data_IF_572280416049
#
_entry.id   IF_572280416049
#
_cell.length_a   1.000
_cell.length_b   1.000
_cell.length_c   1.000
_cell.angle_alpha   90.00
_cell.angle_beta   90.00
_cell.angle_gamma   90.00
#
_symmetry.space_group_name_H-M   'P 1'
#
loop_
_entity.id
_entity.type
_entity.pdbx_description
1 polymer ?
#
# COMPACT_ATOMS: atom_id res chain seq x y z
N UNK A 1 7.19 -10.20 -70.38
CA UNK A 1 6.66 -11.07 -69.05
C UNK A 1 7.49 -10.51 -68.09
N UNK A 2 6.85 -10.27 -66.81
CA UNK A 2 6.97 -9.87 -65.46
C UNK A 2 6.94 -11.24 -64.86
N UNK A 3 7.91 -11.32 -63.66
CA UNK A 3 8.46 -12.05 -63.27
C UNK A 3 7.86 -11.30 -61.47
N UNK A 4 6.74 -12.03 -60.42
CA UNK A 4 6.19 -11.87 -59.95
C UNK A 4 7.55 -12.41 -58.77
N UNK A 5 8.40 -11.92 -57.94
CA UNK A 5 9.06 -12.56 -56.47
C UNK A 5 7.82 -12.93 -55.76
N UNK A 6 7.72 -14.11 -55.33
CA UNK A 6 6.68 -14.71 -54.17
C UNK A 6 7.56 -14.75 -53.25
N UNK A 7 8.08 -14.38 -52.01
CA UNK A 7 9.08 -14.22 -51.41
C UNK A 7 8.77 -13.65 -49.89
N UNK A 8 7.63 -14.85 -49.08
CA UNK A 8 7.17 -13.99 -48.17
C UNK A 8 5.92 -14.58 -47.36
N UNK A 9 6.13 -15.56 -46.95
CA UNK A 9 5.30 -16.38 -45.82
C UNK A 9 5.14 -17.62 -46.06
N UNK A 10 6.69 -18.29 -45.12
CA UNK A 10 6.96 -19.08 -44.31
C UNK A 10 7.98 -18.94 -43.15
N UNK A 11 7.30 -18.33 -42.05
CA UNK A 11 8.43 -18.23 -41.13
C UNK A 11 7.51 -18.03 -39.50
N UNK A 12 6.39 -18.45 -39.81
CA UNK A 12 5.10 -18.14 -38.57
C UNK A 12 4.39 -19.59 -37.87
N UNK A 13 5.29 -20.89 -37.51
CA UNK A 13 4.84 -22.08 -37.18
C UNK A 13 6.51 -22.68 -37.02
N UNK A 14 6.76 -22.24 -35.53
CA UNK A 14 7.97 -23.25 -35.13
C UNK A 14 8.26 -22.58 -33.24
N UNK A 15 6.87 -22.21 -32.89
CA UNK A 15 7.04 -21.88 -31.23
C UNK A 15 6.29 -22.58 -30.77
N UNK A 16 6.01 -23.81 -30.53
CA UNK A 16 5.02 -25.08 -29.93
C UNK A 16 5.99 -25.80 -29.38
N UNK A 17 6.82 -26.17 -29.22
CA UNK A 17 7.48 -27.18 -28.52
C UNK A 17 8.96 -26.50 -27.53
N UNK A 18 8.65 -25.92 -26.78
CA UNK A 18 9.62 -25.56 -25.07
C UNK A 18 9.54 -25.93 -24.57
N UNK A 19 9.65 -27.33 -23.65
CA UNK A 19 9.54 -27.99 -22.52
C UNK A 19 9.66 -27.19 -21.37
N UNK A 20 9.13 -26.13 -20.32
CA UNK A 20 9.59 -25.42 -19.81
C UNK A 20 9.80 -25.88 -18.47
N UNK A 21 10.85 -27.32 -18.36
CA UNK A 21 11.48 -28.21 -17.39
C UNK A 21 12.94 -28.06 -17.29
N UNK A 22 13.48 -27.34 -18.11
CA UNK A 22 14.86 -26.89 -18.08
C UNK A 22 15.38 -25.62 -16.85
N UNK A 23 15.90 -26.24 -15.67
CA UNK A 23 16.05 -24.91 -14.37
C UNK A 23 17.25 -24.00 -15.15
N UNK A 24 16.89 -22.93 -14.73
CA UNK A 24 17.77 -21.87 -15.48
C UNK A 24 18.74 -21.62 -14.74
N UNK A 25 20.09 -22.51 -14.54
CA UNK A 25 20.99 -22.17 -13.79
C UNK A 25 21.86 -20.89 -13.88
N UNK A 26 21.88 -19.57 -13.40
CA UNK A 26 22.73 -18.16 -13.68
C UNK A 26 24.29 -18.90 -13.10
N UNK A 27 25.24 -18.56 -13.46
CA UNK A 27 27.06 -18.53 -12.96
C UNK A 27 26.98 -17.85 -12.37
N UNK A 28 27.21 -18.65 -11.20
CA UNK A 28 27.19 -17.54 -9.91
C UNK A 28 26.63 -18.45 -8.26
N UNK A 29 27.41 -19.17 -8.72
CA UNK A 29 27.08 -20.43 -6.81
C UNK A 29 27.61 -19.28 -5.94
N UNK A 30 26.77 -18.43 -5.98
CA UNK A 30 26.84 -17.81 -4.41
C UNK A 30 26.65 -18.58 -3.23
N UNK A 31 27.48 -18.84 -2.19
CA UNK A 31 26.79 -20.13 -1.23
C UNK A 31 25.06 -19.91 -0.84
N UNK A 32 24.42 -21.06 -0.60
CA UNK A 32 23.45 -20.79 0.00
C UNK A 32 23.63 -20.38 1.60
N UNK A 33 23.54 -19.71 1.92
CA UNK A 33 22.86 -19.06 2.96
C UNK A 33 22.11 -20.32 3.91
N UNK A 34 22.24 -20.78 4.70
CA UNK A 34 21.23 -21.89 5.26
C UNK A 34 19.83 -20.33 5.85
N UNK A 35 18.79 -21.47 5.05
CA UNK A 35 17.52 -20.85 5.26
C UNK A 35 17.31 -19.66 6.95
N UNK A 36 17.91 -18.85 6.80
CA UNK A 36 17.27 -17.91 7.77
C UNK A 36 15.65 -17.80 7.97
N UNK A 37 15.56 -17.82 9.11
CA UNK A 37 14.03 -17.89 9.13
C UNK A 37 12.94 -16.80 8.76
N UNK A 38 12.28 -16.83 7.40
CA UNK A 38 11.48 -15.90 6.85
C UNK A 38 10.71 -15.72 8.38
N UNK A 39 10.99 -14.44 8.89
CA UNK A 39 9.99 -14.04 9.70
C UNK A 39 9.17 -13.26 8.90
N UNK A 40 7.93 -13.52 8.73
CA UNK A 40 6.78 -12.95 8.34
C UNK A 40 6.91 -11.99 8.96
N UNK A 41 6.47 -10.61 8.44
CA UNK A 41 5.94 -9.03 9.57
C UNK A 41 4.48 -9.44 10.39
N UNK A 42 4.90 -9.64 11.37
CA UNK A 42 3.72 -9.97 12.93
C UNK A 42 2.86 -9.02 12.74
N UNK A 43 2.75 -7.77 12.41
CA UNK A 43 2.04 -6.40 12.24
C UNK A 43 1.67 -6.35 10.65
N UNK A 44 0.44 -7.11 10.28
CA UNK A 44 -0.37 -7.00 9.40
C UNK A 44 -1.17 -5.21 10.11
N UNK A 45 -0.25 -4.44 9.32
CA UNK A 45 -1.34 -2.75 9.52
C UNK A 45 -2.18 -3.00 8.64
N UNK A 46 -3.37 -2.29 9.75
CA UNK A 46 -4.71 -2.23 9.00
C UNK A 46 -5.24 -0.95 8.95
N UNK A 47 -6.10 -0.70 8.37
CA UNK A 47 -6.83 0.96 7.96
C UNK A 47 -7.43 0.92 9.71
N UNK A 48 -7.39 2.42 9.91
CA UNK A 48 -7.65 3.26 11.02
C UNK A 48 -9.17 3.49 10.21
N UNK A 49 -9.75 3.10 11.87
CA UNK A 49 -11.03 4.16 11.97
C UNK A 49 -11.26 5.35 12.81
N UNK A 50 -11.04 6.74 11.99
CA UNK A 50 -11.33 8.16 12.54
C UNK A 50 -12.58 8.57 13.00
N UNK A 51 -12.50 9.29 13.81
CA UNK A 51 -13.72 9.79 15.10
C UNK A 51 -13.61 11.41 15.11
N UNK A 52 -14.83 12.00 14.36
CA UNK A 52 -15.35 13.47 14.22
C UNK A 52 -14.47 14.07 13.10
N UNK A 53 -13.71 12.95 12.00
CA UNK A 53 -12.88 13.40 11.24
C UNK A 53 -11.47 13.74 11.56
N UNK A 54 -11.00 14.62 10.24
CA UNK A 54 -9.28 14.68 10.07
C UNK A 54 -9.39 16.07 9.41
N UNK A 55 -7.93 16.41 9.51
CA UNK A 55 -7.18 17.91 9.22
C UNK A 55 -5.86 17.51 8.14
N UNK A 56 -6.05 18.01 7.54
CA UNK A 56 -4.21 18.22 6.70
C UNK A 56 -4.02 19.18 6.93
N UNK A 57 -2.62 19.52 7.45
CA UNK A 57 -2.42 21.42 7.17
C UNK A 57 -0.90 20.99 7.72
N UNK A 58 -0.13 21.39 7.19
CA UNK A 58 1.47 21.58 6.77
C UNK A 58 2.09 20.31 6.59
N UNK A 59 1.65 19.54 5.81
CA UNK A 59 2.45 18.38 5.71
C UNK A 59 2.11 17.30 7.15
N UNK A 60 0.95 17.80 7.97
CA UNK A 60 0.42 16.89 8.68
C UNK A 60 -0.64 16.37 8.58
N UNK A 61 -0.76 15.20 8.92
CA UNK A 61 -2.35 15.06 9.25
C UNK A 61 -2.86 14.47 10.26
N UNK A 62 -4.00 14.95 11.18
CA UNK A 62 -4.61 15.14 12.28
C UNK A 62 -5.85 14.16 12.02
N UNK A 63 -6.17 13.32 13.28
CA UNK A 63 -7.27 12.94 13.73
C UNK A 63 -7.75 12.40 14.97
N UNK A 64 -8.78 12.18 15.14
CA UNK A 64 -9.43 11.17 16.58
C UNK A 64 -9.12 10.06 15.96
N UNK A 65 -8.59 8.71 17.31
CA UNK A 65 -9.18 6.99 17.51
C UNK A 65 -9.78 7.30 18.55
N UNK A 66 -10.54 5.80 18.77
CA UNK A 66 -11.14 5.78 19.46
C UNK A 66 -10.06 4.47 20.47
N UNK A 67 -9.26 4.80 21.66
CA UNK A 67 -8.54 3.83 22.04
C UNK A 67 -8.86 3.43 23.83
N UNK A 68 -8.95 2.31 24.04
CA UNK A 68 -9.24 1.49 25.62
C UNK A 68 -7.94 1.98 26.38
N UNK A 69 -6.94 2.20 25.66
CA UNK A 69 -5.29 1.86 26.48
C UNK A 69 -5.13 3.04 26.48
N UNK A 70 -5.29 4.02 27.57
CA UNK A 70 -4.18 5.38 27.74
C UNK A 70 -3.24 5.61 27.29
N UNK A 71 -2.48 4.60 27.03
CA UNK A 71 -0.79 4.17 27.04
C UNK A 71 -0.84 3.19 25.70
N UNK A 72 -1.37 3.40 24.14
CA UNK A 72 -0.60 2.72 23.12
C UNK A 72 0.50 3.30 22.95
N UNK A 73 1.70 2.99 23.61
CA UNK A 73 2.87 3.58 23.33
C UNK A 73 3.43 3.34 22.07
N UNK A 74 3.19 4.41 21.81
CA UNK A 74 3.92 4.45 20.22
C UNK A 74 3.36 3.82 19.21
N UNK A 75 1.74 3.83 18.81
CA UNK A 75 1.24 3.02 17.78
C UNK A 75 1.80 4.15 16.07
N UNK A 76 2.34 2.90 15.44
CA UNK A 76 3.16 3.10 14.43
C UNK A 76 2.26 3.07 13.29
N UNK A 77 1.73 4.40 13.04
CA UNK A 77 0.81 4.95 11.94
C UNK A 77 2.14 5.21 10.83
N UNK A 78 1.57 4.97 9.48
CA UNK A 78 1.81 4.89 8.72
C UNK A 78 0.74 5.80 7.28
N UNK A 79 1.23 6.38 6.32
CA UNK A 79 0.83 6.96 5.48
C UNK A 79 0.98 6.23 3.74
N UNK A 80 0.38 5.44 3.29
CA UNK A 80 -0.02 4.90 2.18
C UNK A 80 -0.69 5.59 0.79
N UNK A 81 -0.24 5.28 -0.43
CA UNK A 81 -0.68 5.76 -1.70
C UNK A 81 -1.36 4.17 -1.95
N UNK A 82 -2.40 4.46 -2.14
CA UNK A 82 -3.28 3.08 -2.64
C UNK A 82 -4.42 3.75 -3.72
N UNK A 83 -5.38 2.70 -4.70
CA UNK A 83 -5.93 2.89 -6.11
C UNK A 83 -7.39 2.57 -5.92
N UNK A 84 -8.18 3.42 -6.17
CA UNK A 84 -9.91 2.82 -6.21
C UNK A 84 -9.75 3.21 -7.58
N UNK A 85 -10.03 2.77 -8.52
CA UNK A 85 -10.05 2.66 -9.86
C UNK A 85 -8.92 3.66 -9.91
N UNK A 86 -9.22 5.02 -11.04
CA UNK A 86 -8.45 5.62 -11.68
C UNK A 86 -8.11 6.68 -10.23
N UNK A 87 -8.59 6.58 -9.15
CA UNK A 87 -8.81 7.61 -8.09
C UNK A 87 -7.52 7.27 -7.34
N UNK A 88 -6.54 8.79 -6.75
CA UNK A 88 -5.39 8.16 -5.77
C UNK A 88 -6.23 8.21 -4.65
N UNK A 89 -5.63 7.44 -3.52
CA UNK A 89 -6.30 8.00 -1.65
C UNK A 89 -4.85 7.57 -0.91
N UNK A 90 -5.33 8.36 0.01
CA UNK A 90 -4.13 8.46 1.44
C UNK A 90 -5.21 7.33 2.11
N UNK A 91 -4.43 6.34 2.45
CA UNK A 91 -4.72 5.42 3.37
C UNK A 91 -3.72 5.01 4.50
N UNK A 92 -4.25 5.92 6.16
CA UNK A 92 -3.77 5.74 6.60
C UNK A 92 -4.18 4.36 7.42
N UNK A 93 -2.98 3.14 7.85
CA UNK A 93 -3.22 2.53 8.34
C UNK A 93 -1.83 2.20 9.98
N UNK A 94 -1.96 1.33 10.52
CA UNK A 94 -1.34 1.59 12.03
C UNK A 94 -1.62 0.35 12.27
N UNK A 95 -0.59 -0.46 13.23
CA UNK A 95 0.12 -1.96 13.84
C UNK A 95 -1.04 -2.48 14.36
N UNK A 96 -1.76 -1.55 15.29
CA UNK A 96 -2.91 -2.18 16.30
C UNK A 96 -4.17 -1.48 15.66
N UNK A 97 -4.70 -1.88 15.68
CA UNK A 97 -6.74 -1.73 15.74
C UNK A 97 -6.78 -1.14 16.75
N UNK A 98 -7.57 0.25 17.09
CA UNK A 98 -7.59 0.73 18.56
C UNK A 98 -8.69 0.09 18.81
N UNK A 99 -8.52 -0.75 19.65
CA UNK A 99 -9.77 -1.52 20.19
C UNK A 99 -10.79 -0.55 20.67
N UNK A 100 -11.78 -0.74 19.87
CA UNK A 100 -12.78 1.02 20.13
C UNK A 100 -13.57 0.75 21.43
N UNK A 101 -13.44 1.90 22.50
CA UNK A 101 -13.74 2.10 23.59
C UNK A 101 -15.18 1.90 23.67
N UNK A 102 -16.14 1.39 24.21
CA UNK A 102 -17.49 1.38 24.13
C UNK A 102 -17.82 2.71 25.05
N UNK A 103 -17.00 3.44 25.80
CA UNK A 103 -17.42 4.63 26.12
C UNK A 103 -16.85 5.99 25.12
N UNK A 104 -16.32 5.66 24.27
CA UNK A 104 -16.35 6.88 22.97
C UNK A 104 -15.08 8.03 23.32
N UNK A 105 -14.09 7.32 24.79
CA UNK A 105 -13.18 8.27 24.46
C UNK A 105 -12.18 8.14 23.46
N UNK A 106 -11.68 8.98 22.57
CA UNK A 106 -11.05 9.42 21.65
C UNK A 106 -9.57 10.41 22.64
N UNK A 107 -8.68 9.74 21.25
CA UNK A 107 -7.44 10.35 21.73
C UNK A 107 -6.71 11.41 20.42
N UNK A 108 -5.89 12.00 20.44
CA UNK A 108 -5.55 12.35 19.18
C UNK A 108 -4.54 11.68 18.39
N UNK A 109 -4.42 11.78 17.33
CA UNK A 109 -3.51 11.27 16.05
C UNK A 109 -2.64 11.94 15.13
N UNK A 110 -1.58 11.88 15.32
CA UNK A 110 -0.77 12.57 14.14
C UNK A 110 -0.16 11.50 13.11
N UNK A 111 -0.04 12.14 12.13
CA UNK A 111 0.79 11.41 11.38
C UNK A 111 1.84 12.47 10.16
N UNK A 112 2.61 12.86 10.07
CA UNK A 112 4.03 13.20 9.04
C UNK A 112 3.88 12.28 7.55
N UNK A 113 3.17 13.60 6.64
CA UNK A 113 2.88 13.35 5.76
C UNK A 113 4.01 13.53 4.67
N UNK A 114 5.22 13.87 5.49
CA UNK A 114 6.56 14.72 4.84
C UNK A 114 7.44 13.55 3.54
N UNK A 115 7.13 12.54 3.90
CA UNK A 115 8.02 11.09 3.24
C UNK A 115 6.54 10.89 1.91
N UNK A 116 5.74 10.72 2.51
CA UNK A 116 4.38 10.23 2.12
C UNK A 116 4.29 11.54 0.46
N UNK A 117 4.36 12.34 0.80
CA UNK A 117 4.30 13.79 0.07
C UNK A 117 5.43 13.96 -0.74
N UNK A 118 6.90 13.39 -0.84
CA UNK A 118 8.05 13.87 -1.66
C UNK A 118 7.94 12.36 -2.04
N UNK A 119 7.30 11.33 -2.26
CA UNK A 119 7.27 9.75 -3.17
C UNK A 119 5.96 9.88 -4.08
N UNK A 120 5.10 10.75 -3.94
CA UNK A 120 4.34 10.96 -5.15
C UNK A 120 4.14 11.78 -6.27
N UNK A 121 3.66 12.01 -7.08
CA UNK A 121 4.22 12.48 -8.40
C UNK A 121 2.83 14.00 -7.84
N UNK A 122 3.64 14.77 -8.29
CA UNK A 122 2.47 16.34 -7.91
C UNK A 122 1.13 16.26 -8.73
N UNK A 123 1.05 16.18 -9.78
CA UNK A 123 -0.36 15.96 -10.69
C UNK A 123 -1.40 15.15 -9.67
N UNK A 124 -0.79 14.10 -9.21
CA UNK A 124 -2.42 13.24 -8.40
C UNK A 124 -2.57 14.25 -6.86
N UNK A 125 -2.14 15.30 -6.60
CA UNK A 125 -2.56 15.57 -5.30
C UNK A 125 -4.04 16.36 -5.52
N UNK A 126 -4.35 17.07 -6.97
CA UNK A 126 -5.10 17.09 -6.72
C UNK A 126 -7.00 16.61 -6.55
N UNK A 127 -6.45 15.02 -7.01
CA UNK A 127 -7.53 14.54 -7.03
C UNK A 127 -7.19 12.85 -5.59
N UNK A 128 -6.31 13.26 -4.96
CA UNK A 128 -5.96 13.01 -3.39
C UNK A 128 -7.21 12.79 -2.77
N UNK A 129 -7.66 11.49 -2.18
CA UNK A 129 -8.61 11.51 -1.15
C UNK A 129 -7.96 10.58 0.05
N UNK A 130 -8.99 10.69 0.73
CA UNK A 130 -8.35 9.98 2.57
C UNK A 130 -9.68 8.39 2.13
N UNK A 131 -8.78 7.65 2.37
CA UNK A 131 -9.89 6.30 2.27
C UNK A 131 -10.22 5.35 3.22
N UNK A 132 -9.76 6.39 4.40
CA UNK A 132 -9.85 5.71 5.99
C UNK A 132 -11.80 6.15 6.27
N UNK A 133 -12.25 4.99 6.97
CA UNK A 133 -13.16 5.47 7.42
C UNK A 133 -13.22 6.61 8.49
N UNK A 134 -14.67 7.20 8.48
CA UNK A 134 -14.65 8.53 9.54
C UNK A 134 -16.28 7.72 9.72
N UNK A 135 -16.10 7.55 11.61
CA UNK A 135 -17.17 7.81 12.19
C UNK A 135 -17.69 8.92 13.02
N UNK A 136 -18.96 9.43 12.50
CA UNK A 136 -19.02 10.67 13.51
C UNK A 136 -20.26 11.10 14.34
N UNK A 137 -19.53 11.02 15.41
CA UNK A 137 -20.18 10.85 16.58
C UNK A 137 -21.32 12.33 16.77
N UNK A 138 -22.60 11.49 17.36
CA UNK A 138 -23.33 12.90 17.82
C UNK A 138 -22.89 13.20 19.15
N UNK A 139 -22.53 14.40 19.45
CA UNK A 139 -22.67 14.93 21.16
C UNK A 139 -23.39 15.31 21.33
N UNK A 140 -23.56 14.69 22.70
CA UNK A 140 -25.05 14.62 23.33
C UNK A 140 -24.85 16.06 24.95
#
# INVERSE_FOLDING_TARGET
MKTIKLLGLMTFIASSVASANTAITFPGEGSSVPNAPVTFPTSSKTPITFYNGYTIKDGIFRSEVNTCVVEVNNPEYEAKLIWEGKTPKLLIVGNTDPFPCRAGFTEAMEVDLTAFLQNIPTHIFEYLEVANRVNMQRSF
#
